data_IF_108928882057
#
_entry.id   IF_108928882057
#
_cell.length_a   1.000
_cell.length_b   1.000
_cell.length_c   1.000
_cell.angle_alpha   90.00
_cell.angle_beta   90.00
_cell.angle_gamma   90.00
#
_symmetry.space_group_name_H-M   'P 1'
#
loop_
_entity.id
_entity.type
_entity.pdbx_description
1 polymer ?
#
# COMPACT_ATOMS: atom_id res chain seq x y z
N UNK A 1 -10.28 10.66 17.79
CA UNK A 1 -11.10 10.82 18.82
C UNK A 1 -11.70 9.48 18.80
N UNK A 2 -11.19 8.92 20.00
CA UNK A 2 -12.18 7.57 19.89
C UNK A 2 -13.70 7.33 19.47
N UNK A 3 -14.34 6.67 18.77
CA UNK A 3 -15.82 6.97 19.00
C UNK A 3 -16.19 5.76 19.99
N UNK A 4 -17.20 5.70 20.92
CA UNK A 4 -17.66 5.23 22.07
C UNK A 4 -17.57 3.87 21.19
N UNK A 5 -17.67 2.58 22.18
CA UNK A 5 -17.88 1.21 21.87
C UNK A 5 -19.37 0.97 21.71
N UNK A 6 -20.29 1.68 22.01
CA UNK A 6 -21.65 1.22 21.90
C UNK A 6 -22.41 1.85 20.65
N UNK A 7 -21.69 2.31 19.71
CA UNK A 7 -22.24 3.13 18.52
C UNK A 7 -21.23 1.94 17.68
N UNK A 8 -21.81 0.97 16.97
CA UNK A 8 -21.90 -0.02 15.76
C UNK A 8 -21.74 1.20 14.91
N UNK A 9 -20.82 1.70 14.43
CA UNK A 9 -20.09 2.54 13.15
C UNK A 9 -20.06 1.68 11.57
N UNK A 10 -20.51 2.49 11.25
CA UNK A 10 -20.17 1.67 9.08
C UNK A 10 -18.83 1.30 9.27
N UNK A 11 -18.57 0.33 8.45
CA UNK A 11 -17.29 -0.44 7.84
C UNK A 11 -17.22 0.32 6.09
N UNK A 12 -16.14 0.99 5.98
CA UNK A 12 -16.00 1.35 4.62
C UNK A 12 -15.17 0.01 4.19
N UNK A 13 -15.46 0.29 2.90
CA UNK A 13 -14.74 -0.56 1.88
C UNK A 13 -12.64 -0.16 1.83
N UNK A 14 -12.50 1.17 2.35
CA UNK A 14 -11.17 1.37 2.30
C UNK A 14 -10.94 1.97 3.55
N UNK A 15 -9.77 1.87 4.26
CA UNK A 15 -9.31 2.16 5.57
C UNK A 15 -9.55 4.23 5.39
N UNK A 16 -8.57 4.43 3.91
CA UNK A 16 -8.47 5.67 3.55
C UNK A 16 -9.95 6.91 3.92
N UNK A 17 -10.82 6.25 3.73
CA UNK A 17 -12.36 6.72 3.87
C UNK A 17 -12.76 6.73 5.65
N UNK A 18 -12.13 5.45 6.35
CA UNK A 18 -13.00 4.85 7.98
C UNK A 18 -11.39 5.58 8.48
N UNK A 19 -11.81 6.48 9.76
CA UNK A 19 -10.83 6.49 10.86
C UNK A 19 -10.78 5.80 12.19
N UNK A 20 -11.26 4.29 11.63
CA UNK A 20 -11.14 3.12 12.42
C UNK A 20 -10.40 1.81 11.44
N UNK A 21 -9.12 2.12 12.34
CA UNK A 21 -7.91 1.51 11.52
C UNK A 21 -7.94 -0.18 11.86
N UNK A 22 -9.27 -0.50 11.32
CA UNK A 22 -8.99 -2.13 11.40
C UNK A 22 -9.77 -2.51 10.07
N UNK A 23 -9.87 -1.75 9.08
CA UNK A 23 -10.39 -1.94 7.75
C UNK A 23 -9.26 -2.74 6.65
N UNK A 24 -10.09 -2.81 5.26
CA UNK A 24 -9.18 -3.64 4.06
C UNK A 24 -8.80 -2.24 3.72
N UNK A 25 -7.66 -2.04 3.29
CA UNK A 25 -6.49 -0.98 2.59
C UNK A 25 -5.51 -1.57 2.50
N UNK A 26 -4.88 -0.63 0.74
CA UNK A 26 -3.87 -0.76 0.12
C UNK A 26 -3.06 -0.41 1.25
N UNK A 27 -1.56 -0.98 1.02
CA UNK A 27 -0.96 -1.18 2.12
C UNK A 27 -0.10 0.22 2.45
N UNK A 28 -0.20 1.23 1.49
CA UNK A 28 -0.41 2.17 1.84
C UNK A 28 -1.45 3.54 2.34
N UNK A 29 -2.37 2.94 2.30
CA UNK A 29 -3.47 3.85 2.70
C UNK A 29 -3.37 3.91 4.37
N UNK A 30 -2.76 3.22 5.29
CA UNK A 30 -1.90 3.66 6.72
C UNK A 30 -0.99 4.83 6.83
N UNK A 31 -0.33 4.83 5.44
CA UNK A 31 0.77 5.76 5.57
C UNK A 31 0.22 7.08 4.95
N UNK A 32 -0.68 7.21 3.75
CA UNK A 32 -1.47 8.69 3.56
C UNK A 32 -2.42 8.78 4.98
N UNK A 33 -3.19 8.13 5.65
CA UNK A 33 -3.69 8.43 6.96
C UNK A 33 -3.10 9.76 7.95
N UNK A 34 -2.13 9.10 7.80
CA UNK A 34 -1.01 9.60 9.02
C UNK A 34 0.29 10.59 8.00
N UNK A 35 -0.44 10.57 6.84
CA UNK A 35 0.09 11.97 6.01
C UNK A 35 1.76 11.66 6.05
N UNK A 36 2.30 10.51 6.05
CA UNK A 36 3.70 10.45 6.26
C UNK A 36 4.64 10.60 4.68
N UNK A 37 3.97 10.44 3.75
CA UNK A 37 4.05 10.98 2.57
C UNK A 37 3.85 11.35 1.46
N UNK A 38 2.13 12.22 1.30
CA UNK A 38 1.92 13.40 1.17
C UNK A 38 2.34 14.96 0.94
N UNK A 39 3.95 14.78 0.73
CA UNK A 39 4.62 16.09 1.27
C UNK A 39 5.26 15.74 -0.49
N UNK A 40 5.22 16.23 -1.54
CA UNK A 40 6.35 16.09 -2.91
C UNK A 40 7.44 16.22 -2.97
N UNK A 41 8.08 16.41 -1.66
CA UNK A 41 9.48 16.39 -1.60
C UNK A 41 9.31 15.42 -1.33
N UNK A 42 8.87 14.32 -0.30
CA UNK A 42 9.45 13.03 0.04
C UNK A 42 9.27 12.13 -1.05
N UNK A 43 8.06 12.59 -1.89
CA UNK A 43 8.00 11.52 -2.85
C UNK A 43 9.07 11.47 -3.98
N UNK A 44 9.19 12.44 -4.21
CA UNK A 44 10.85 13.04 -5.56
C UNK A 44 11.84 12.17 -4.53
N UNK A 45 12.24 12.64 -2.97
CA UNK A 45 13.32 11.59 -2.44
C UNK A 45 13.17 10.02 -2.34
N UNK A 46 12.05 9.52 -2.69
CA UNK A 46 11.98 8.26 -2.58
C UNK A 46 12.65 7.72 -3.91
N UNK A 47 11.45 8.15 -5.06
CA UNK A 47 11.88 8.36 -6.28
C UNK A 47 14.09 8.07 -6.50
N UNK A 48 13.96 9.23 -5.64
CA UNK A 48 15.72 9.12 -6.48
C UNK A 48 16.43 7.82 -5.77
N UNK A 49 15.93 7.66 -4.16
CA UNK A 49 17.27 6.89 -3.90
C UNK A 49 16.54 5.27 -4.01
N UNK A 50 15.60 5.16 -5.03
CA UNK A 50 14.94 3.95 -5.16
C UNK A 50 16.04 3.69 -6.30
N UNK A 51 16.32 4.33 -7.18
CA UNK A 51 17.26 4.07 -8.37
C UNK A 51 18.40 3.74 -7.66
N UNK A 52 19.05 4.66 -6.98
CA UNK A 52 20.23 4.09 -6.12
C UNK A 52 20.35 5.48 -4.87
N UNK A 53 20.64 4.42 -3.57
CA UNK A 53 21.78 4.86 -2.49
C UNK A 53 21.78 6.55 -3.03
N UNK A 54 21.76 7.08 -2.17
CA UNK A 54 21.86 8.72 -2.24
C UNK A 54 22.21 9.57 -0.66
N UNK A 55 23.29 10.08 -0.66
CA UNK A 55 23.29 10.77 0.32
C UNK A 55 22.33 12.18 0.16
N UNK A 56 22.48 12.69 1.49
CA UNK A 56 21.90 14.34 2.04
C UNK A 56 22.59 15.19 1.18
N UNK A 57 23.53 15.51 0.31
CA UNK A 57 23.66 16.64 -0.64
C UNK A 57 24.06 16.14 -2.16
N UNK A 58 23.76 14.68 -2.19
CA UNK A 58 23.44 14.29 -3.23
C UNK A 58 21.56 14.41 -3.95
N UNK A 59 20.53 14.42 -2.96
CA UNK A 59 19.66 14.98 -2.60
C UNK A 59 19.56 15.83 -2.44
N UNK A 60 19.62 16.80 -1.91
CA UNK A 60 20.18 18.59 -1.71
C UNK A 60 20.10 19.19 -3.40
N UNK A 61 21.74 18.51 -4.10
CA UNK A 61 21.54 19.43 -5.01
C UNK A 61 20.99 18.32 -6.34
N UNK A 62 20.16 17.33 -6.25
CA UNK A 62 19.37 16.94 -7.18
C UNK A 62 18.16 17.69 -7.72
N UNK A 63 17.23 17.90 -6.08
CA UNK A 63 16.53 18.38 -5.91
C UNK A 63 16.58 20.05 -5.74
N UNK A 64 17.54 21.16 -5.68
CA UNK A 64 17.79 22.16 -5.74
C UNK A 64 17.44 22.71 -4.46
N UNK A 65 17.38 21.93 -3.13
CA UNK A 65 16.82 22.33 -2.06
C UNK A 65 18.04 22.58 -1.31
N UNK A 66 18.22 23.36 0.15
CA UNK A 66 18.63 23.63 0.95
C UNK A 66 19.32 21.80 1.74
N UNK A 67 20.26 21.76 1.75
CA UNK A 67 20.82 20.42 2.66
C UNK A 67 20.18 20.01 4.47
N UNK A 68 19.65 21.49 4.80
CA UNK A 68 19.24 21.53 6.14
C UNK A 68 17.54 21.32 6.02
N UNK A 69 17.25 21.51 4.70
CA UNK A 69 15.86 20.62 4.36
C UNK A 69 15.89 19.53 3.71
N UNK A 70 16.71 19.21 3.43
CA UNK A 70 16.59 17.55 2.80
C UNK A 70 16.70 17.14 4.26
N UNK A 71 17.81 17.10 4.87
CA UNK A 71 17.77 16.53 6.44
C UNK A 71 16.66 16.76 7.32
N UNK A 72 16.01 17.49 7.55
CA UNK A 72 14.85 17.26 8.04
C UNK A 72 14.15 16.32 7.28
N UNK A 73 13.73 16.37 6.18
CA UNK A 73 12.71 15.06 5.56
C UNK A 73 13.71 14.18 5.62
N UNK A 74 14.66 13.25 5.48
CA UNK A 74 15.39 12.24 5.65
C UNK A 74 14.83 11.65 7.04
N UNK A 75 15.14 12.83 8.21
CA UNK A 75 14.94 12.63 9.44
C UNK A 75 13.46 11.74 9.84
N UNK A 76 12.72 12.30 9.12
CA UNK A 76 11.33 12.29 9.34
C UNK A 76 10.96 10.66 8.55
N UNK A 77 11.40 10.50 7.45
CA UNK A 77 11.05 9.35 6.88
C UNK A 77 12.10 8.10 7.33
N UNK A 78 13.22 8.34 7.92
CA UNK A 78 13.89 7.65 8.61
C UNK A 78 13.01 7.05 9.68
N UNK A 79 12.22 7.85 10.50
CA UNK A 79 11.77 8.27 11.36
C UNK A 79 10.63 7.66 11.31
N UNK A 80 9.84 7.45 10.09
CA UNK A 80 8.96 6.65 9.70
C UNK A 80 8.88 5.33 8.78
N UNK A 81 10.40 5.24 9.13
CA UNK A 81 10.63 3.59 8.05
C UNK A 81 10.53 3.73 6.83
N UNK A 82 10.46 4.78 6.15
CA UNK A 82 10.31 4.56 4.89
C UNK A 82 11.50 4.48 4.22
N UNK A 83 13.13 4.98 4.77
CA UNK A 83 13.89 5.36 4.86
C UNK A 83 14.89 4.16 5.78
N UNK A 84 16.26 3.63 4.87
CA UNK A 84 17.20 2.99 6.51
C UNK A 84 18.38 3.54 5.44
N UNK A 85 19.24 3.40 6.47
CA UNK A 85 20.98 3.69 6.08
C UNK A 85 21.45 2.33 4.89
N UNK A 86 22.14 2.52 4.05
CA UNK A 86 22.57 1.80 3.25
C UNK A 86 23.74 1.24 3.89
N UNK A 87 23.50 0.10 3.73
CA UNK A 87 24.73 -0.73 4.38
C UNK A 87 26.02 -1.22 3.17
N UNK A 88 25.53 -1.21 2.02
CA UNK A 88 26.22 -1.85 1.22
C UNK A 88 27.12 -0.66 0.22
N UNK A 89 26.69 0.29 0.49
CA UNK A 89 27.31 1.21 -0.75
C UNK A 89 28.58 1.64 -0.02
N UNK A 90 29.67 2.05 -1.43
CA UNK A 90 31.12 2.08 -1.15
C UNK A 90 31.44 3.88 -0.31
N UNK A 91 31.44 3.89 0.42
CA UNK A 91 31.80 4.69 1.11
C UNK A 91 33.17 5.55 1.04
N UNK A 92 32.75 7.05 0.22
CA UNK A 92 34.41 7.61 -0.19
C UNK A 92 35.07 8.04 1.67
N UNK A 93 34.19 8.46 2.33
CA UNK A 93 34.02 8.88 3.58
C UNK A 93 33.74 8.23 4.80
N UNK A 94 34.23 8.08 5.83
CA UNK A 94 33.47 7.30 7.21
C UNK A 94 32.45 7.75 7.75
N UNK A 95 32.07 9.00 7.39
CA UNK A 95 30.97 9.98 7.80
C UNK A 95 29.67 10.18 6.77
N UNK A 96 29.66 9.68 5.64
CA UNK A 96 28.96 9.79 4.59
C UNK A 96 27.59 8.55 4.75
N UNK A 97 26.53 8.88 4.81
CA UNK A 97 25.29 7.80 4.95
C UNK A 97 24.55 8.10 3.74
N UNK A 98 24.39 6.91 3.11
CA UNK A 98 23.14 6.59 2.30
C UNK A 98 22.33 6.40 2.59
N UNK A 99 21.06 6.30 1.80
CA UNK A 99 20.16 6.71 2.19
C UNK A 99 18.81 5.70 0.73
N UNK A 100 18.32 4.76 1.52
CA UNK A 100 17.23 3.39 0.36
C UNK A 100 16.00 3.31 1.07
N UNK A 101 15.46 3.17 0.13
CA UNK A 101 13.86 2.87 0.72
C UNK A 101 14.26 1.23 1.53
N UNK A 102 13.41 1.89 2.75
CA UNK A 102 13.57 -0.03 3.82
C UNK A 102 12.39 -0.73 3.02
N UNK A 103 11.88 -0.82 1.70
CA UNK A 103 10.94 -1.52 1.18
C UNK A 103 11.27 -1.86 0.04
N UNK A 104 10.57 -3.33 -0.55
CA UNK A 104 11.17 -3.58 -1.96
C UNK A 104 10.73 -2.84 -2.72
N UNK A 105 11.29 -2.26 -4.00
CA UNK A 105 11.07 -1.80 -5.11
C UNK A 105 11.17 -2.85 -6.46
N UNK A 106 9.85 -2.97 -6.97
CA UNK A 106 9.61 -4.03 -7.62
C UNK A 106 10.47 -3.29 -8.94
N UNK A 107 11.21 -4.14 -10.01
CA UNK A 107 11.40 -3.19 -11.62
C UNK A 107 10.77 -3.85 -12.48
N UNK A 108 10.71 -3.05 -13.35
CA UNK A 108 10.07 -3.76 -14.28
C UNK A 108 10.20 -5.14 -14.82
N UNK A 109 11.18 -5.32 -15.09
CA UNK A 109 11.89 -6.62 -15.59
C UNK A 109 11.19 -7.70 -14.21
N UNK A 110 11.11 -7.41 -13.20
CA UNK A 110 10.90 -8.39 -12.28
C UNK A 110 9.07 -8.46 -12.14
N UNK A 111 8.74 -7.54 -12.30
CA UNK A 111 6.79 -7.46 -12.67
C UNK A 111 6.31 -8.24 -13.49
N UNK A 112 7.65 -8.53 -14.75
CA UNK A 112 7.25 -9.06 -16.00
C UNK A 112 7.39 -10.68 -16.12
N UNK A 113 8.30 -11.08 -14.42
CA UNK A 113 8.13 -12.38 -14.60
C UNK A 113 7.39 -12.82 -13.64
N UNK A 114 6.50 -12.16 -13.07
CA UNK A 114 5.69 -12.35 -11.94
C UNK A 114 3.94 -12.43 -13.35
N UNK A 115 4.01 -11.30 -13.96
CA UNK A 115 2.94 -10.62 -14.72
C UNK A 115 1.71 -12.10 -15.03
N UNK A 116 2.71 -12.71 -16.17
CA UNK A 116 1.69 -13.58 -16.37
C UNK A 116 1.15 -15.08 -15.40
N UNK A 117 1.78 -15.02 -14.22
CA UNK A 117 1.24 -15.63 -13.25
C UNK A 117 -0.02 -15.30 -12.41
N UNK A 118 0.54 -13.54 -11.74
CA UNK A 118 -0.75 -12.65 -11.52
C UNK A 118 -1.99 -12.69 -12.88
N UNK A 119 -1.46 -12.83 -13.61
CA UNK A 119 -2.62 -12.49 -14.58
C UNK A 119 -3.52 -13.93 -14.69
N UNK A 120 -3.03 -14.84 -14.64
CA UNK A 120 -3.48 -16.84 -14.48
C UNK A 120 -4.56 -16.48 -13.42
N UNK A 121 -4.54 -16.02 -11.94
CA UNK A 121 -4.61 -15.79 -10.68
C UNK A 121 -6.20 -15.06 -10.88
N UNK A 122 -5.42 -13.90 -11.66
CA UNK A 122 -6.71 -12.68 -11.71
C UNK A 122 -7.73 -13.39 -12.48
N UNK A 123 -7.49 -14.44 -13.96
CA UNK A 123 -8.55 -15.00 -14.75
C UNK A 123 -9.05 -15.92 -13.59
N UNK A 124 -8.69 -16.73 -13.00
CA UNK A 124 -9.44 -17.50 -12.05
C UNK A 124 -10.09 -16.92 -11.04
N UNK A 125 -9.83 -15.74 -10.70
CA UNK A 125 -10.94 -15.12 -9.57
C UNK A 125 -12.27 -14.22 -10.44
N UNK A 126 -11.52 -14.19 -11.60
CA UNK A 126 -12.65 -13.54 -12.48
C UNK A 126 -13.98 -14.71 -12.93
N UNK A 127 -13.03 -16.11 -13.36
CA UNK A 127 -14.29 -17.13 -13.48
C UNK A 127 -15.08 -17.63 -12.47
N UNK A 128 -14.43 -17.41 -11.18
CA UNK A 128 -15.33 -18.28 -9.81
C UNK A 128 -16.45 -16.93 -9.67
N UNK A 129 -16.05 -15.65 -10.10
CA UNK A 129 -16.92 -14.73 -9.91
C UNK A 129 -18.22 -15.06 -10.21
N UNK A 130 -18.38 -15.19 -11.85
CA UNK A 130 -19.02 -15.40 -13.40
C UNK A 130 -19.64 -17.03 -12.44
N UNK A 131 -18.88 -17.87 -12.14
CA UNK A 131 -19.72 -19.13 -11.76
C UNK A 131 -20.26 -18.84 -10.84
N UNK A 132 -20.05 -18.20 -9.75
CA UNK A 132 -21.43 -17.56 -8.70
C UNK A 132 -21.93 -16.94 -8.69
N UNK A 133 -22.45 -15.75 -9.83
CA UNK A 133 -23.07 -15.11 -10.07
C UNK A 133 -24.81 -15.12 -9.79
N UNK A 134 -25.30 -16.22 -10.30
CA UNK A 134 -26.62 -16.64 -9.53
C UNK A 134 -26.84 -17.12 -8.44
N UNK A 135 -25.63 -17.84 -8.05
CA UNK A 135 -25.74 -18.16 -6.31
C UNK A 135 -25.87 -16.78 -5.39
N UNK A 136 -24.63 -15.54 -5.74
CA UNK A 136 -24.89 -13.67 -5.36
C UNK A 136 -26.66 -13.66 -5.40
N UNK A 137 -26.85 -13.65 -6.55
CA UNK A 137 -28.09 -12.85 -6.76
C UNK A 137 -29.54 -13.55 -6.40
N UNK A 138 -29.66 -14.94 -5.49
CA UNK A 138 -29.99 -15.31 -5.06
C UNK A 138 -30.15 -15.21 -3.49
N UNK A 139 -28.60 -14.92 -3.14
CA UNK A 139 -28.76 -14.27 -1.99
C UNK A 139 -29.22 -12.93 -1.68
N UNK A 140 -28.94 -11.88 -2.75
CA UNK A 140 -29.22 -11.20 -2.68
C UNK A 140 -31.14 -10.87 -2.57
N UNK A 141 -31.49 -11.59 -3.48
CA UNK A 141 -33.01 -11.62 -3.34
C UNK A 141 -33.59 -12.14 -1.98
N UNK A 142 -32.76 -12.94 -0.98
CA UNK A 142 -33.04 -13.29 0.66
C UNK A 142 -33.13 -11.92 1.37
N UNK A 143 -32.29 -10.82 1.18
CA UNK A 143 -32.14 -9.60 1.76
C UNK A 143 -33.22 -8.34 1.62
N UNK A 144 -33.34 -7.73 2.59
CA UNK A 144 -33.96 -6.43 2.24
C UNK A 144 -33.83 -5.40 1.30
N UNK A 145 -32.25 -5.65 0.86
CA UNK A 145 -31.65 -4.21 0.09
C UNK A 145 -32.62 -4.14 -1.00
N UNK A 146 -32.83 -5.03 -2.03
CA UNK A 146 -34.34 -4.70 -3.21
C UNK A 146 -35.41 -3.75 -2.32
N UNK A 147 -35.95 -3.97 -1.10
CA UNK A 147 -36.89 -3.47 -0.47
C UNK A 147 -36.58 -1.58 -0.28
N UNK A 148 -35.50 -1.65 -0.43
CA UNK A 148 -34.50 -0.42 0.18
C UNK A 148 -34.09 0.39 -1.00
N UNK A 149 -34.55 -0.05 -1.98
CA UNK A 149 -34.05 0.66 -3.25
C UNK A 149 -32.96 0.30 -3.91
N UNK A 150 -32.07 -1.06 -3.32
CA UNK A 150 -30.86 -0.84 -4.30
C UNK A 150 -31.10 -2.52 -5.35
N UNK A 151 -30.56 -2.40 -6.17
CA UNK A 151 -30.32 -3.64 -7.34
C UNK A 151 -28.81 -4.01 -6.90
N UNK A 152 -28.99 -5.36 -7.79
CA UNK A 152 -28.11 -6.44 -7.01
C UNK A 152 -26.21 -6.07 -7.50
N UNK A 153 -26.33 -4.88 -8.77
CA UNK A 153 -25.48 -4.17 -9.41
C UNK A 153 -24.74 -3.14 -8.49
N UNK A 154 -25.42 -2.93 -7.43
CA UNK A 154 -25.32 -1.57 -6.40
C UNK A 154 -24.04 -2.33 -5.09
N UNK A 155 -24.16 -4.28 -5.29
CA UNK A 155 -23.85 -4.58 -4.24
C UNK A 155 -22.24 -4.80 -4.41
N UNK A 156 -21.84 -5.52 -5.84
CA UNK A 156 -21.23 -6.28 -6.82
C UNK A 156 -19.84 -5.64 -5.92
N UNK A 157 -19.58 -4.28 -6.28
CA UNK A 157 -18.00 -4.11 -5.41
C UNK A 157 -17.66 -3.84 -3.98
N UNK A 158 -18.73 -4.40 -3.47
CA UNK A 158 -18.69 -4.50 -1.65
C UNK A 158 -18.78 -6.63 -2.36
N UNK A 159 -19.22 -6.68 -2.84
CA UNK A 159 -19.16 -8.21 -2.54
C UNK A 159 -17.58 -8.38 -3.07
N UNK A 160 -17.16 -8.29 -4.30
CA UNK A 160 -15.76 -8.48 -4.36
C UNK A 160 -14.57 -8.22 -3.45
N UNK A 161 -15.12 -6.60 -2.57
CA UNK A 161 -13.90 -6.09 -1.30
C UNK A 161 -13.58 -7.47 -0.26
N UNK A 162 -15.21 -7.81 -0.23
CA UNK A 162 -15.54 -8.69 1.01
C UNK A 162 -15.36 -10.15 0.76
N UNK A 163 -14.74 -10.36 -0.11
CA UNK A 163 -14.09 -11.72 -0.68
C UNK A 163 -13.18 -11.57 -0.73
N UNK A 164 -12.06 -10.45 -1.30
CA UNK A 164 -10.80 -10.47 -1.31
C UNK A 164 -10.41 -10.49 0.04
N UNK A 165 -10.91 -9.08 0.87
CA UNK A 165 -10.70 -9.31 2.68
C UNK A 165 -10.67 -10.74 3.05
N UNK A 166 -11.49 -11.55 2.91
CA UNK A 166 -11.43 -13.19 3.39
C UNK A 166 -10.79 -13.38 2.42
N UNK A 167 -9.96 -14.03 1.58
CA UNK A 167 -9.25 -14.32 0.76
C UNK A 167 -8.05 -14.08 1.20
N UNK A 168 -7.49 -12.57 1.81
CA UNK A 168 -6.05 -12.15 2.46
C UNK A 168 -6.30 -12.80 3.77
N UNK A 169 -7.33 -12.54 4.54
CA UNK A 169 -7.52 -13.40 6.48
C UNK A 169 -6.80 -14.37 6.05
N UNK A 170 -7.32 -15.81 5.05
CA UNK A 170 -7.28 -16.86 4.93
C UNK A 170 -5.93 -17.04 4.42
N UNK A 171 -5.37 -16.35 3.85
CA UNK A 171 -3.83 -16.54 3.53
C UNK A 171 -2.77 -16.23 4.52
N UNK A 172 -3.16 -14.98 5.24
CA UNK A 172 -2.19 -14.87 6.46
C UNK A 172 -2.27 -15.68 7.41
N UNK A 173 -3.92 -16.32 8.07
CA UNK A 173 -3.74 -17.32 8.84
C UNK A 173 -3.00 -18.94 8.32
N UNK A 174 -3.12 -19.12 7.06
CA UNK A 174 -2.03 -20.18 6.29
C UNK A 174 -0.43 -19.84 6.02
N UNK A 175 -0.27 -18.69 6.84
CA UNK A 175 1.51 -18.76 6.56
C UNK A 175 1.29 -18.19 5.14
N UNK A 176 0.98 -18.07 4.03
CA UNK A 176 1.15 -17.85 2.58
C UNK A 176 1.49 -16.30 2.65
N UNK A 177 0.28 -15.28 2.99
CA UNK A 177 0.85 -14.21 3.32
C UNK A 177 1.72 -13.67 4.91
N UNK A 178 2.30 -12.55 4.87
CA UNK A 178 2.88 -12.63 6.03
C UNK A 178 1.39 -11.43 6.77
N UNK A 179 1.53 -11.23 7.88
CA UNK A 179 0.74 -10.33 8.82
C UNK A 179 1.39 -9.42 9.06
N UNK A 180 0.65 -7.85 8.60
CA UNK A 180 1.09 -6.46 8.85
C UNK A 180 1.84 -7.00 10.50
N UNK A 181 2.86 -5.91 10.47
CA UNK A 181 3.74 -5.90 11.60
C UNK A 181 3.54 -4.59 12.38
N UNK A 182 3.87 -4.49 13.27
CA UNK A 182 3.65 -3.22 14.21
C UNK A 182 4.85 -2.25 13.99
N UNK A 183 4.92 -1.38 13.52
CA UNK A 183 6.31 -0.51 13.56
C UNK A 183 6.76 0.49 14.36
N UNK A 184 7.99 1.05 14.67
CA UNK A 184 8.48 1.73 15.80
C UNK A 184 7.94 3.30 15.66
N UNK A 185 7.33 2.99 14.64
CA UNK A 185 6.31 4.41 14.14
C UNK A 185 4.88 4.67 14.87
N UNK A 186 4.21 3.45 15.45
CA UNK A 186 3.42 2.86 16.01
C UNK A 186 1.92 2.30 15.07
N UNK A 187 2.59 2.81 13.85
CA UNK A 187 1.93 2.31 12.47
C UNK A 187 1.79 0.49 12.50
N UNK A 188 1.21 0.16 11.83
CA UNK A 188 0.78 -1.35 11.02
C UNK A 188 0.85 -1.46 9.69
N UNK A 189 1.88 -2.07 9.03
CA UNK A 189 2.09 -1.88 7.99
C UNK A 189 3.02 -3.07 7.34
N UNK A 190 2.53 -3.24 6.15
CA UNK A 190 3.90 -4.00 5.01
C UNK A 190 4.13 -3.25 3.78
N UNK A 191 4.86 -3.35 3.37
CA UNK A 191 5.21 -2.21 1.79
C UNK A 191 5.86 -3.44 0.84
N UNK A 192 5.93 -2.70 -0.44
CA UNK A 192 6.68 -2.72 -1.51
C UNK A 192 5.98 -1.71 -2.36
N UNK A 193 6.69 -0.85 -3.46
CA UNK A 193 6.69 -0.08 -4.36
C UNK A 193 7.15 -0.67 -5.92
N UNK A 194 6.48 -0.23 -6.73
CA UNK A 194 6.61 -0.86 -8.22
C UNK A 194 7.26 0.27 -9.06
N UNK A 195 8.47 0.10 -9.94
CA UNK A 195 8.83 1.11 -10.93
C UNK A 195 7.85 0.95 -12.56
N UNK A 196 7.43 2.19 -12.22
CA UNK A 196 6.55 2.60 -13.52
C UNK A 196 6.87 2.02 -14.72
N UNK A 197 6.61 1.33 -15.66
CA UNK A 197 7.19 0.75 -17.21
C UNK A 197 7.43 2.12 -17.97
N UNK A 198 8.14 1.91 -18.69
CA UNK A 198 9.14 2.66 -19.57
C UNK A 198 7.94 3.44 -20.69
N UNK A 199 6.96 2.46 -21.03
CA UNK A 199 5.59 3.06 -21.85
C UNK A 199 5.00 3.79 -21.18
N UNK A 200 4.48 3.90 -19.70
CA UNK A 200 3.61 4.61 -19.03
C UNK A 200 3.28 5.97 -19.63
N UNK A 201 4.19 6.65 -20.31
CA UNK A 201 4.23 8.27 -20.82
C UNK A 201 4.27 8.61 -22.12
N UNK A 202 3.35 7.83 -22.82
CA UNK A 202 2.73 7.68 -23.99
C UNK A 202 1.44 7.97 -24.39
#
# INVERSE_FOLDING_TARGET
MAVPDELKGLRFACECVSARGKGYSDPWANISQNKLLPNGTKEEILNLVAREPKTISQLAEALELSPPSIHTHINDMVKSELLRESEEWEKRYPTERYYEPNFPVIKAEEHAEFEAVCQELAKRVADLFEKKRAQLERTFNKTDLAERGWAFSDITQYLYAAVQRGARELLEERGVLPTPEQHQNGVRWVFWAEEPSADADK
#
